data_IF_984100152218
#
_entry.id   IF_984100152218
#
_cell.length_a   1.000
_cell.length_b   1.000
_cell.length_c   1.000
_cell.angle_alpha   90.00
_cell.angle_beta   90.00
_cell.angle_gamma   90.00
#
_symmetry.space_group_name_H-M   'P 1'
#
loop_
_entity.id
_entity.type
_entity.pdbx_description
1 polymer ?
#
# COMPACT_ATOMS: atom_id res chain seq x y z
N UNK A 1 -9.20 -22.55 -12.96
CA UNK A 1 -9.42 -21.42 -13.60
C UNK A 1 -8.76 -19.65 -12.88
N UNK A 2 -9.91 -19.76 -11.25
CA UNK A 2 -8.81 -18.71 -11.09
C UNK A 2 -7.68 -18.70 -10.03
N UNK A 3 -6.86 -19.37 -10.66
CA UNK A 3 -5.26 -19.49 -10.62
C UNK A 3 -4.65 -18.99 -12.14
N UNK A 4 -5.60 -19.07 -13.27
CA UNK A 4 -5.10 -19.03 -14.23
C UNK A 4 -4.88 -17.42 -14.76
N UNK A 5 -5.99 -16.88 -14.02
CA UNK A 5 -6.67 -15.40 -14.33
C UNK A 5 -5.49 -14.80 -13.93
N UNK A 6 -5.03 -15.23 -12.58
CA UNK A 6 -4.18 -14.24 -11.94
C UNK A 6 -2.77 -14.26 -12.34
N UNK A 7 -2.09 -15.56 -13.16
CA UNK A 7 -0.81 -15.85 -13.50
C UNK A 7 -0.90 -14.87 -14.84
N UNK A 8 -1.62 -14.41 -15.36
CA UNK A 8 -1.84 -13.56 -16.69
C UNK A 8 -2.01 -12.43 -16.10
N UNK A 9 -2.30 -12.07 -14.97
CA UNK A 9 -2.40 -10.73 -14.93
C UNK A 9 -1.14 -9.79 -15.06
N UNK A 10 0.14 -10.56 -14.87
CA UNK A 10 1.46 -10.09 -14.40
C UNK A 10 2.01 -10.57 -15.57
N UNK A 11 1.76 -11.44 -16.54
CA UNK A 11 2.42 -12.13 -17.63
C UNK A 11 2.37 -11.72 -18.88
N UNK A 12 1.68 -10.17 -19.01
CA UNK A 12 1.49 -9.69 -20.59
C UNK A 12 2.58 -8.80 -20.87
N UNK A 13 3.52 -9.07 -21.85
CA UNK A 13 4.20 -8.43 -22.86
C UNK A 13 3.20 -6.79 -22.86
N UNK A 14 3.23 -5.79 -21.96
CA UNK A 14 2.49 -4.76 -22.11
C UNK A 14 2.25 -4.10 -21.43
N UNK A 15 2.57 -4.54 -20.03
CA UNK A 15 2.70 -4.23 -18.69
C UNK A 15 3.14 -2.60 -18.59
N UNK A 16 2.95 -1.87 -18.55
CA UNK A 16 3.20 -0.36 -17.98
C UNK A 16 3.23 -0.28 -16.36
N UNK A 17 4.37 0.23 -15.80
CA UNK A 17 4.77 0.88 -14.51
C UNK A 17 3.26 1.09 -14.04
N UNK A 18 2.35 2.27 -14.99
CA UNK A 18 0.88 2.45 -14.60
C UNK A 18 0.01 1.58 -13.97
N UNK A 19 -0.11 0.75 -14.94
CA UNK A 19 -0.86 -1.02 -15.16
C UNK A 19 -0.69 -1.37 -13.82
N UNK A 20 1.28 -1.80 -13.33
CA UNK A 20 1.43 -2.26 -12.52
C UNK A 20 1.22 -1.92 -10.90
N UNK A 21 1.21 -0.98 -10.59
CA UNK A 21 1.31 0.34 -9.22
C UNK A 21 0.23 0.99 -9.19
N UNK A 22 -0.95 0.71 -10.37
CA UNK A 22 -2.11 1.86 -9.99
C UNK A 22 -3.36 0.83 -10.66
N UNK A 23 -3.31 0.46 -11.77
CA UNK A 23 -4.56 -0.02 -12.53
C UNK A 23 -4.60 -1.23 -12.42
N UNK A 24 -3.74 -2.36 -12.12
CA UNK A 24 -3.75 -3.93 -12.26
C UNK A 24 -4.92 -4.07 -10.82
N UNK A 25 -6.06 -4.73 -10.92
CA UNK A 25 -7.29 -4.99 -10.03
C UNK A 25 -6.75 -5.62 -8.53
N UNK A 26 -6.03 -6.19 -8.82
CA UNK A 26 -5.19 -6.07 -7.40
C UNK A 26 -4.53 -4.81 -7.04
N UNK A 27 -3.53 -4.15 -7.58
CA UNK A 27 -3.25 -2.91 -6.71
C UNK A 27 -4.30 -2.15 -6.64
N UNK A 28 -5.41 -1.93 -7.55
CA UNK A 28 -6.52 -0.91 -7.71
C UNK A 28 -7.30 -1.36 -5.93
N UNK A 29 -7.51 -2.60 -5.50
CA UNK A 29 -8.06 -2.60 -4.29
C UNK A 29 -7.52 -3.08 -3.31
N UNK A 30 -6.36 -2.92 -3.04
CA UNK A 30 -5.08 -2.32 -2.64
C UNK A 30 -5.24 -0.96 -1.83
N UNK A 31 -4.81 0.07 -2.87
CA UNK A 31 -5.40 1.09 -2.96
C UNK A 31 -6.41 2.03 -2.06
N UNK A 32 -7.82 1.40 -2.83
CA UNK A 32 -8.76 1.31 -1.86
C UNK A 32 -8.92 0.46 -0.51
N UNK A 33 -8.27 -0.39 -0.05
CA UNK A 33 -8.10 -0.89 1.09
C UNK A 33 -7.80 0.49 2.22
N UNK A 34 -6.19 0.93 1.58
CA UNK A 34 -5.53 1.96 2.26
C UNK A 34 -6.26 2.96 2.09
N UNK A 35 -7.02 3.67 0.96
CA UNK A 35 -7.38 5.15 0.97
C UNK A 35 -8.43 4.86 2.26
N UNK A 36 -9.75 4.08 2.79
CA UNK A 36 -10.49 3.49 3.31
C UNK A 36 -10.13 3.55 4.24
N UNK A 37 -9.06 3.11 4.92
CA UNK A 37 -8.48 3.19 6.26
C UNK A 37 -7.69 4.45 6.92
N UNK A 38 -7.67 5.21 6.27
CA UNK A 38 -7.60 6.36 5.91
C UNK A 38 -9.09 7.34 6.11
N UNK A 39 -10.12 6.97 6.00
CA UNK A 39 -11.28 7.45 6.15
C UNK A 39 -11.29 8.33 4.67
N UNK A 40 -10.93 8.26 3.73
CA UNK A 40 -11.10 8.69 2.13
C UNK A 40 -11.40 8.16 1.35
N UNK A 41 -12.18 8.72 0.53
CA UNK A 41 -12.47 8.28 -0.94
C UNK A 41 -11.54 8.43 -1.80
N UNK A 42 -11.04 7.79 -2.63
CA UNK A 42 -10.19 7.60 -3.76
C UNK A 42 -10.49 7.09 -4.98
N UNK A 43 -10.20 7.72 -5.97
CA UNK A 43 -9.96 7.61 -7.87
C UNK A 43 -8.77 7.83 -7.70
N UNK A 44 -8.17 6.47 -8.74
CA UNK A 44 -7.50 6.13 -9.45
C UNK A 44 -6.93 7.34 -10.10
N UNK A 45 -5.69 8.24 -9.86
CA UNK A 45 -4.98 9.03 -10.65
C UNK A 45 -4.37 8.16 -12.08
N UNK A 46 -4.54 9.07 -13.14
CA UNK A 46 -3.98 8.80 -14.45
C UNK A 46 -2.49 7.73 -14.53
N UNK A 47 -1.70 8.40 -14.12
CA UNK A 47 0.22 7.80 -13.69
C UNK A 47 0.42 7.73 -12.24
N UNK A 48 1.67 6.87 -12.13
CA UNK A 48 2.08 6.55 -10.72
C UNK A 48 2.76 7.78 -10.26
N UNK A 49 3.22 8.63 -11.05
CA UNK A 49 3.79 9.78 -10.69
C UNK A 49 2.46 10.57 -9.85
N UNK A 50 1.60 10.70 -10.15
CA UNK A 50 0.35 11.63 -10.04
C UNK A 50 0.36 10.99 -8.73
N UNK A 51 0.10 9.82 -8.25
CA UNK A 51 0.30 9.27 -7.01
C UNK A 51 0.93 9.25 -6.09
N UNK A 52 2.49 9.11 -6.54
CA UNK A 52 3.26 9.48 -5.91
C UNK A 52 3.37 11.24 -5.30
N UNK A 53 2.71 12.31 -6.24
CA UNK A 53 2.44 13.40 -5.77
C UNK A 53 1.30 13.15 -4.48
N UNK A 54 -0.07 12.64 -4.71
CA UNK A 54 -0.66 12.93 -3.63
C UNK A 54 -0.28 11.63 -2.56
N UNK A 55 0.48 11.04 -2.48
CA UNK A 55 1.15 10.26 -1.12
C UNK A 55 2.43 11.08 -0.68
N UNK A 56 3.01 11.72 -1.52
CA UNK A 56 4.29 12.11 -1.00
C UNK A 56 3.78 14.15 -0.49
N UNK A 57 2.88 14.98 -1.26
CA UNK A 57 2.19 15.89 -0.22
C UNK A 57 0.68 15.78 0.10
N UNK A 58 0.57 14.79 0.44
CA UNK A 58 -1.00 14.10 0.80
C UNK A 58 -0.70 13.12 2.62
N UNK A 59 -2.00 13.50 3.28
CA UNK A 59 -2.24 13.33 4.57
C UNK A 59 -1.59 13.72 5.87
N UNK A 60 -2.49 14.17 6.65
CA UNK A 60 -1.90 14.72 8.27
C UNK A 60 -1.59 15.58 8.35
N UNK A 61 -2.14 16.39 9.57
CA UNK A 61 -1.38 17.94 9.47
C UNK A 61 0.06 18.00 10.32
N UNK A 62 0.33 16.52 10.92
CA UNK A 62 1.63 16.31 11.66
C UNK A 62 2.22 15.91 11.20
N UNK A 63 3.51 15.77 11.67
CA UNK A 63 5.06 14.73 10.38
C UNK A 63 4.45 13.61 11.22
N UNK A 64 4.16 13.13 12.67
CA UNK A 64 3.24 11.78 12.53
C UNK A 64 2.74 11.34 11.35
N UNK A 65 1.60 11.59 10.95
CA UNK A 65 0.54 11.65 10.27
C UNK A 65 0.95 11.12 8.56
N UNK A 66 1.78 12.71 8.13
CA UNK A 66 2.64 12.20 7.06
C UNK A 66 3.27 10.98 6.94
N UNK A 67 4.32 11.29 7.76
CA UNK A 67 5.45 9.83 7.80
C UNK A 67 4.62 8.40 7.59
N UNK A 68 3.47 8.00 8.39
CA UNK A 68 2.69 7.19 8.69
C UNK A 68 2.25 6.63 7.20
N UNK A 69 1.20 7.50 6.73
CA UNK A 69 0.97 7.43 5.26
C UNK A 69 2.20 7.47 4.14
N UNK A 70 2.95 8.02 4.10
CA UNK A 70 4.41 7.63 3.43
C UNK A 70 4.47 6.33 3.37
N UNK A 71 4.95 6.15 4.56
CA UNK A 71 5.49 4.73 4.81
C UNK A 71 4.39 3.71 4.58
N UNK A 72 3.24 3.77 4.32
CA UNK A 72 2.09 2.89 4.38
C UNK A 72 2.10 2.75 2.80
N UNK A 73 1.98 3.65 1.91
CA UNK A 73 2.17 4.06 0.51
C UNK A 73 3.25 3.24 -0.51
N UNK A 74 4.36 3.80 0.27
CA UNK A 74 5.43 3.25 0.03
C UNK A 74 5.71 1.66 0.18
N UNK A 75 5.37 1.18 1.49
CA UNK A 75 5.56 -0.41 1.45
C UNK A 75 4.05 -1.22 0.53
N UNK A 76 2.99 -0.65 0.03
CA UNK A 76 2.24 -1.29 -0.93
C UNK A 76 3.00 -1.02 -2.01
N UNK A 77 3.66 -0.22 -2.68
CA UNK A 77 4.35 0.03 -3.87
C UNK A 77 5.38 -1.45 -3.76
N UNK A 78 6.03 -1.33 -3.11
CA UNK A 78 7.03 -2.67 -2.54
C UNK A 78 6.81 -3.97 -2.45
N UNK A 79 5.89 -3.88 -1.76
CA UNK A 79 4.58 -5.53 -2.03
C UNK A 79 4.13 -5.59 -3.13
N UNK A 80 3.78 -4.84 -4.02
CA UNK A 80 3.10 -5.05 -5.40
C UNK A 80 4.11 -5.51 -6.09
N UNK A 81 5.81 -4.73 -6.11
CA UNK A 81 6.69 -5.26 -6.75
C UNK A 81 7.50 -6.54 -6.42
N UNK A 82 7.72 -6.48 -5.00
CA UNK A 82 8.23 -7.89 -4.62
C UNK A 82 6.70 -8.96 -4.94
N UNK A 83 5.62 -8.95 -4.90
CA UNK A 83 4.82 -9.80 -5.51
C UNK A 83 4.86 -10.45 -6.77
N UNK A 84 4.79 -9.28 -7.45
CA UNK A 84 5.37 -9.54 -9.33
C UNK A 84 6.60 -10.48 -9.44
N UNK A 85 7.84 -9.87 -8.80
CA UNK A 85 8.93 -10.79 -8.79
C UNK A 85 8.34 -11.86 -8.25
N UNK A 86 8.06 -12.30 -7.75
CA UNK A 86 8.06 -14.10 -6.87
C UNK A 86 7.12 -14.12 -7.75
N UNK A 87 6.40 -13.96 -8.55
CA UNK A 87 5.66 -14.35 -9.33
C UNK A 87 6.23 -15.19 -10.95
N UNK A 88 6.79 -13.78 -11.41
CA UNK A 88 7.74 -14.15 -12.28
C UNK A 88 9.06 -15.02 -12.60
N UNK A 89 9.50 -15.29 -10.85
CA UNK A 89 10.80 -16.18 -10.71
C UNK A 89 10.50 -17.53 -9.82
N UNK A 90 9.66 -17.28 -8.83
CA UNK A 90 9.39 -18.34 -7.99
C UNK A 90 8.21 -19.23 -8.82
N UNK A 91 6.98 -18.42 -9.37
CA UNK A 91 5.81 -19.20 -10.09
C UNK A 91 5.12 -19.17 -8.60
N UNK A 92 5.24 -18.55 -7.60
CA UNK A 92 4.52 -18.55 -6.47
C UNK A 92 3.87 -17.17 -6.24
N UNK A 93 2.34 -17.08 -5.66
CA UNK A 93 1.39 -15.95 -5.95
C UNK A 93 0.06 -16.10 -4.07
N UNK A 94 0.55 -14.84 -3.67
CA UNK A 94 -0.07 -15.18 -2.50
C UNK A 94 -1.64 -14.19 -3.20
N UNK A 95 -2.52 -14.58 -2.30
CA UNK A 95 -4.35 -13.81 -2.18
C UNK A 95 -3.91 -12.28 -2.01
N UNK A 96 -4.81 -11.21 -2.39
CA UNK A 96 -4.42 -9.91 -2.11
C UNK A 96 -5.25 -9.90 -0.21
N UNK A 97 -6.01 -10.97 0.08
CA UNK A 97 -5.70 -10.64 1.21
C UNK A 97 -4.52 -10.79 2.23
N UNK A 98 -3.44 -11.88 1.44
CA UNK A 98 -2.37 -11.91 2.55
C UNK A 98 -1.65 -10.57 2.52
N UNK A 99 -1.25 -10.24 0.86
CA UNK A 99 -0.73 -8.60 0.70
C UNK A 99 -1.02 -8.03 1.52
N UNK A 100 -2.38 -7.60 1.67
CA UNK A 100 -2.78 -6.42 2.87
C UNK A 100 -2.10 -6.63 4.05
N UNK A 101 -2.29 -8.08 4.78
CA UNK A 101 -1.69 -7.93 6.12
C UNK A 101 -0.09 -7.74 5.95
N UNK A 102 0.75 -8.46 5.15
CA UNK A 102 2.03 -7.86 5.16
C UNK A 102 1.72 -6.42 4.52
N UNK A 103 1.34 -5.76 3.90
CA UNK A 103 1.82 -4.27 3.94
C UNK A 103 1.14 -3.96 5.34
N UNK A 104 0.34 -3.77 5.89
CA UNK A 104 -0.07 -3.23 7.24
C UNK A 104 1.05 -3.51 8.28
N UNK A 105 1.19 -4.67 8.34
CA UNK A 105 2.70 -5.62 9.04
C UNK A 105 3.75 -4.28 9.05
N UNK A 106 4.23 -4.67 7.79
CA UNK A 106 6.02 -4.12 6.93
C UNK A 106 5.46 -2.94 7.65
N UNK A 107 4.53 -2.17 7.19
CA UNK A 107 4.38 -0.21 7.67
C UNK A 107 4.23 -0.09 8.77
N UNK A 108 3.58 -0.98 9.69
CA UNK A 108 3.79 -0.91 11.15
C UNK A 108 5.52 -1.12 12.06
N UNK A 109 5.63 -2.41 11.28
CA UNK A 109 7.24 -2.45 11.81
C UNK A 109 8.71 -1.07 11.44
N UNK A 110 7.61 -0.67 10.39
CA UNK A 110 9.18 0.18 9.69
C UNK A 110 8.72 1.60 10.35
N UNK A 111 7.40 1.73 10.45
CA UNK A 111 7.56 2.83 11.29
C UNK A 111 7.23 2.96 13.02
N UNK A 112 7.31 1.92 13.10
CA UNK A 112 8.08 1.73 14.57
C UNK A 112 9.34 1.81 15.23
N UNK A 113 9.95 1.72 14.23
CA UNK A 113 11.44 2.11 13.88
C UNK A 113 11.98 3.76 13.85
N UNK A 114 10.86 4.41 13.63
CA UNK A 114 10.88 6.19 13.56
C UNK A 114 10.74 6.63 14.68
N UNK A 115 11.28 7.59 15.34
CA UNK A 115 11.39 8.23 16.75
C UNK A 115 10.56 8.61 16.79
N UNK A 116 9.82 9.28 15.95
CA UNK A 116 7.96 10.19 16.07
C UNK A 116 7.14 9.27 16.87
N UNK A 117 7.16 7.64 17.04
CA UNK A 117 6.34 6.52 17.47
C UNK A 117 6.76 5.82 18.35
N UNK A 118 7.72 6.34 18.79
CA UNK A 118 8.51 6.20 20.15
C UNK A 118 7.62 5.46 21.48
N UNK A 119 7.04 4.54 21.99
CA UNK A 119 5.93 4.57 22.82
C UNK A 119 4.82 4.03 22.29
N UNK A 120 4.72 4.39 20.71
CA UNK A 120 3.33 3.34 20.17
C UNK A 120 3.37 2.15 20.24
N UNK A 121 2.39 1.21 20.67
CA UNK A 121 2.15 0.04 20.05
C UNK A 121 1.76 -0.52 18.64
N UNK A 122 2.84 -1.66 18.16
CA UNK A 122 2.53 -1.79 17.09
C UNK A 122 0.95 -1.99 16.66
N UNK A 123 0.18 -3.06 17.24
CA UNK A 123 -1.17 -2.88 17.11
C UNK A 123 -1.83 -1.57 16.85
N UNK A 124 -1.63 -0.65 17.86
CA UNK A 124 -1.82 0.61 17.46
C UNK A 124 -1.64 1.44 15.48
N UNK A 125 -0.23 0.95 15.52
CA UNK A 125 -0.06 1.62 13.95
C UNK A 125 -0.78 0.15 12.96
N UNK A 126 -1.61 -0.56 13.55
CA UNK A 126 -1.39 -1.80 12.12
C UNK A 126 -2.97 -1.19 12.00
N UNK A 127 -3.64 -0.85 13.27
CA UNK A 127 -5.57 -1.17 13.47
C UNK A 127 -5.91 0.07 13.23
N UNK A 128 -5.15 0.98 14.21
CA UNK A 128 -6.15 2.21 15.11
C UNK A 128 -5.32 3.39 14.51
N UNK A 129 -5.40 3.64 13.29
CA UNK A 129 -4.42 5.13 12.86
C UNK A 129 -5.65 6.40 13.10
N UNK A 130 -6.59 6.18 13.26
CA UNK A 130 -7.53 7.16 14.15
C UNK A 130 -6.74 7.59 15.71
N UNK A 131 -6.50 6.54 16.49
CA UNK A 131 -5.65 6.72 18.00
C UNK A 131 -4.19 7.65 17.60
N UNK A 132 -3.63 7.24 16.59
CA UNK A 132 -2.40 7.45 16.54
C UNK A 132 -2.35 8.61 15.51
N UNK A 133 -3.00 8.73 14.90
CA UNK A 133 -2.67 10.46 14.18
C UNK A 133 -3.84 11.27 14.69
N UNK A 134 -3.42 12.41 15.12
CA UNK A 134 -4.00 13.33 16.22
C UNK A 134 -5.33 14.26 15.19
N UNK A 135 -4.87 14.25 14.04
CA UNK A 135 -5.49 14.79 12.79
C UNK A 135 -7.02 14.64 12.10
N UNK A 136 -7.98 14.65 12.73
CA UNK A 136 -9.05 14.37 11.74
C UNK A 136 -8.93 15.20 10.44
N UNK A 137 -8.71 14.14 9.47
CA UNK A 137 -8.78 15.04 8.10
C UNK A 137 -9.79 16.02 7.39
#
# INVERSE_FOLDING_TARGET
MAKEQYAKVYKGNGESIDHLFLHCPVTIGLWHKLFNLAGLAWVPPRSIEDMLVIAFKGLGNSLRDKTLWQMACLTLLWMVWKERNNRIFEYKGRMEEMLWDLIMFFSSLWASCIAAFRGVPLSALQFNWTTVCASKV
#
